data_IF_428985340625
#
_entry.id   IF_428985340625
#
_cell.length_a   1.000
_cell.length_b   1.000
_cell.length_c   1.000
_cell.angle_alpha   90.00
_cell.angle_beta   90.00
_cell.angle_gamma   90.00
#
_symmetry.space_group_name_H-M   'P 1'
#
loop_
_entity.id
_entity.type
_entity.pdbx_description
1 polymer ?
#
# COMPACT_ATOMS: atom_id res chain seq x y z
N UNK A 1 6.48 -21.75 -7.62
CA UNK A 1 4.78 -21.93 -8.91
C UNK A 1 4.05 -20.85 -8.97
N UNK A 2 3.34 -20.46 -7.81
CA UNK A 2 2.42 -19.51 -7.68
C UNK A 2 3.08 -17.74 -7.71
N UNK A 3 3.95 -17.72 -6.80
CA UNK A 3 5.17 -16.57 -6.81
C UNK A 3 5.43 -15.85 -8.58
N UNK A 4 5.76 -17.30 -8.97
CA UNK A 4 6.01 -16.85 -10.72
C UNK A 4 5.44 -16.47 -11.58
N UNK A 5 3.95 -16.87 -11.17
CA UNK A 5 2.58 -15.76 -11.98
C UNK A 5 2.43 -14.67 -11.30
N UNK A 6 2.31 -14.64 -10.09
CA UNK A 6 2.12 -13.31 -9.32
C UNK A 6 3.06 -12.41 -9.66
N UNK A 7 4.25 -12.54 -9.47
CA UNK A 7 5.05 -11.31 -9.59
C UNK A 7 5.50 -10.74 -11.22
N UNK A 8 4.77 -11.24 -12.39
CA UNK A 8 4.43 -10.51 -13.75
C UNK A 8 3.34 -9.25 -13.22
N UNK A 9 2.35 -10.15 -12.50
CA UNK A 9 1.27 -9.77 -12.34
C UNK A 9 1.32 -8.38 -11.82
N UNK A 10 2.40 -8.42 -10.74
CA UNK A 10 2.27 -7.49 -9.55
C UNK A 10 3.43 -5.98 -10.74
N UNK A 11 4.16 -6.92 -11.27
CA UNK A 11 4.42 -5.50 -12.44
C UNK A 11 3.93 -5.24 -13.36
N UNK A 12 2.64 -5.79 -13.65
CA UNK A 12 1.94 -5.08 -14.40
C UNK A 12 1.26 -4.05 -13.63
N UNK A 13 0.54 -4.31 -12.81
CA UNK A 13 0.03 -3.49 -11.41
C UNK A 13 0.72 -2.27 -10.77
N UNK A 14 1.94 -2.32 -11.27
CA UNK A 14 2.92 -1.11 -10.80
C UNK A 14 2.97 -0.42 -11.94
N UNK A 15 3.47 -1.30 -13.17
CA UNK A 15 4.00 -0.35 -14.70
C UNK A 15 2.92 0.36 -15.54
N UNK A 16 1.66 -0.01 -15.46
CA UNK A 16 0.60 0.41 -16.43
C UNK A 16 0.61 2.12 -15.36
N UNK A 17 0.10 3.06 -16.32
CA UNK A 17 -0.48 4.20 -15.78
C UNK A 17 -1.74 4.00 -15.24
N UNK A 18 -1.92 5.13 -14.52
CA UNK A 18 -3.03 5.02 -13.55
C UNK A 18 -4.57 5.33 -14.25
N UNK A 19 -4.24 5.90 -15.32
CA UNK A 19 -5.51 6.05 -15.66
C UNK A 19 -6.43 4.68 -16.59
N UNK A 20 -5.02 3.43 -16.99
CA UNK A 20 -5.38 2.81 -17.85
C UNK A 20 -6.45 1.92 -16.51
N UNK A 21 -6.10 1.80 -15.67
CA UNK A 21 -6.82 0.99 -14.49
C UNK A 21 -8.18 1.68 -14.26
N UNK A 22 -8.31 3.00 -14.59
CA UNK A 22 -9.60 3.52 -14.67
C UNK A 22 -10.59 2.90 -15.67
N UNK A 23 -10.24 2.47 -17.07
CA UNK A 23 -11.29 2.42 -18.20
C UNK A 23 -12.06 1.19 -17.74
N UNK A 24 -11.78 0.00 -17.30
CA UNK A 24 -12.22 -1.36 -17.14
C UNK A 24 -13.11 -1.22 -15.77
N UNK A 25 -13.09 -0.45 -14.89
CA UNK A 25 -13.39 -0.52 -13.36
C UNK A 25 -15.05 0.75 -14.15
N UNK A 26 -14.61 1.76 -14.61
CA UNK A 26 -15.39 2.85 -15.14
C UNK A 26 -16.33 2.12 -16.06
N UNK A 27 -16.11 1.26 -16.66
CA UNK A 27 -17.24 0.68 -17.63
C UNK A 27 -17.94 -0.25 -16.79
N UNK A 28 -17.84 -0.71 -15.88
CA UNK A 28 -18.96 -1.42 -15.06
C UNK A 28 -19.16 -0.46 -14.06
N UNK A 29 -19.13 0.19 -13.07
CA UNK A 29 -19.10 1.00 -12.14
C UNK A 29 -19.90 2.40 -12.00
N UNK A 30 -19.35 3.06 -13.67
CA UNK A 30 -19.55 4.56 -13.68
C UNK A 30 -18.65 5.15 -12.97
N UNK A 31 -19.16 6.55 -13.03
CA UNK A 31 -18.19 7.62 -12.90
C UNK A 31 -18.45 7.24 -11.14
N UNK A 32 -17.52 7.80 -10.06
CA UNK A 32 -17.50 8.17 -8.46
C UNK A 32 -16.36 7.40 -7.95
N UNK A 33 -16.92 7.29 -6.31
CA UNK A 33 -15.97 6.71 -5.68
C UNK A 33 -15.51 5.16 -5.81
N UNK A 34 -16.50 4.17 -6.41
CA UNK A 34 -16.57 2.80 -6.36
C UNK A 34 -15.33 2.87 -7.26
N UNK A 35 -14.98 3.16 -8.76
CA UNK A 35 -13.97 3.16 -8.93
C UNK A 35 -12.76 3.89 -8.95
N UNK A 36 -12.60 4.70 -8.21
CA UNK A 36 -11.75 5.02 -7.39
C UNK A 36 -11.05 4.27 -6.45
N UNK A 37 -11.74 3.52 -5.71
CA UNK A 37 -11.14 2.68 -4.69
C UNK A 37 -10.87 1.49 -5.01
N UNK A 38 -10.84 0.79 -6.37
CA UNK A 38 -10.81 -0.38 -7.49
C UNK A 38 -9.21 0.31 -7.87
N UNK A 39 -9.34 1.32 -8.32
CA UNK A 39 -7.85 1.81 -8.89
C UNK A 39 -6.63 1.96 -8.21
N UNK A 40 -7.41 2.25 -6.85
CA UNK A 40 -6.73 2.93 -5.98
C UNK A 40 -5.66 1.39 -5.27
N UNK A 41 -6.70 0.52 -5.08
CA UNK A 41 -6.31 -1.04 -4.53
C UNK A 41 -5.07 -1.59 -5.88
N UNK A 42 -5.48 -1.64 -6.96
CA UNK A 42 -4.49 -2.35 -8.06
C UNK A 42 -3.68 -1.73 -7.75
N UNK A 43 -3.43 -0.07 -7.83
CA UNK A 43 -2.38 0.38 -8.21
C UNK A 43 -0.69 0.46 -6.90
N UNK A 44 -1.87 0.60 -5.59
CA UNK A 44 -1.07 0.70 -4.11
C UNK A 44 -0.81 -0.83 -3.76
N UNK A 45 -1.67 -1.86 -4.19
CA UNK A 45 -1.26 -3.25 -3.56
C UNK A 45 -0.17 -3.82 -3.54
N UNK A 46 0.87 -3.47 -5.08
CA UNK A 46 2.47 -4.74 -5.25
C UNK A 46 3.10 -4.09 -3.88
N UNK A 47 3.62 -3.05 -3.81
CA UNK A 47 4.75 -2.88 -2.56
C UNK A 47 3.96 -3.75 -1.44
N UNK A 48 3.29 -3.50 -0.83
CA UNK A 48 2.39 -4.52 0.34
C UNK A 48 2.55 -5.72 -0.13
N UNK A 49 2.21 -6.69 -1.05
CA UNK A 49 2.48 -8.16 -1.56
C UNK A 49 3.62 -8.32 -2.07
N UNK A 50 4.62 -8.00 -2.15
CA UNK A 50 6.00 -7.65 -2.60
C UNK A 50 7.35 -7.44 -1.37
N UNK A 51 6.68 -6.42 -0.19
CA UNK A 51 7.50 -6.55 0.79
C UNK A 51 6.95 -7.80 2.07
N UNK A 52 5.88 -7.89 1.87
CA UNK A 52 5.70 -8.94 2.97
C UNK A 52 5.97 -10.39 2.01
N UNK A 53 5.88 -10.62 0.86
CA UNK A 53 7.06 -11.86 0.47
C UNK A 53 8.19 -11.89 0.82
N UNK A 54 9.10 -10.58 0.47
CA UNK A 54 10.34 -10.56 0.98
C UNK A 54 10.63 -10.74 2.03
N UNK A 55 9.60 -10.21 3.24
CA UNK A 55 10.15 -9.80 4.93
C UNK A 55 10.00 -11.78 5.27
N UNK A 56 8.67 -12.62 4.65
CA UNK A 56 8.78 -13.97 4.97
C UNK A 56 9.89 -14.84 4.69
N UNK A 57 10.46 -14.50 3.69
CA UNK A 57 11.25 -15.36 2.89
C UNK A 57 12.74 -14.86 3.41
N UNK A 58 12.78 -13.64 4.45
CA UNK A 58 14.18 -13.29 4.81
C UNK A 58 14.48 -13.73 6.29
N UNK A 59 13.06 -14.53 6.67
CA UNK A 59 13.30 -15.33 7.72
C UNK A 59 14.66 -16.25 7.90
N UNK A 60 15.70 -16.12 9.03
CA UNK A 60 16.41 -16.98 9.40
C UNK A 60 16.55 -19.01 9.12
N UNK A 61 16.90 -19.09 8.51
CA UNK A 61 16.64 -20.83 7.86
C UNK A 61 17.10 -21.42 9.17
N UNK A 62 18.02 -21.04 9.92
CA UNK A 62 18.50 -21.51 11.46
C UNK A 62 17.32 -21.50 12.21
N UNK A 63 16.59 -20.27 12.57
CA UNK A 63 15.18 -20.66 13.60
C UNK A 63 14.07 -21.17 12.54
N UNK A 64 14.15 -21.37 11.67
CA UNK A 64 13.36 -22.22 10.82
C UNK A 64 13.55 -23.87 10.75
N UNK A 65 14.41 -23.99 10.90
CA UNK A 65 14.94 -25.29 10.96
C UNK A 65 14.46 -25.90 12.47
N UNK A 66 15.20 -25.02 13.64
CA UNK A 66 14.83 -25.45 14.76
C UNK A 66 13.25 -25.39 15.39
N UNK A 67 12.46 -24.20 15.01
CA UNK A 67 11.03 -24.24 15.22
C UNK A 67 10.39 -25.19 14.46
N UNK A 68 10.75 -26.14 12.91
CA UNK A 68 10.51 -27.30 12.74
C UNK A 68 11.27 -28.69 13.13
N UNK A 69 12.28 -28.35 13.82
CA UNK A 69 12.59 -29.47 15.45
C UNK A 69 11.90 -29.83 16.06
N UNK A 70 11.77 -28.59 16.56
CA UNK A 70 10.63 -28.66 17.69
C UNK A 70 8.87 -29.20 17.21
N UNK A 71 8.62 -29.54 15.83
CA UNK A 71 7.70 -29.79 15.58
C UNK A 71 6.13 -29.11 15.19
N UNK A 72 6.75 -27.65 15.55
CA UNK A 72 5.80 -27.02 14.88
C UNK A 72 5.17 -26.87 13.43
N UNK A 73 3.71 -26.75 13.49
CA UNK A 73 2.93 -26.78 11.86
C UNK A 73 2.98 -25.90 11.06
N UNK A 74 2.51 -25.97 9.75
CA UNK A 74 2.82 -24.23 9.13
C UNK A 74 2.35 -23.22 9.56
N UNK A 75 0.90 -23.32 10.51
CA UNK A 75 0.40 -22.62 11.27
C UNK A 75 0.99 -21.82 12.00
N UNK A 76 1.48 -22.44 13.08
CA UNK A 76 2.68 -22.00 13.97
C UNK A 76 3.77 -21.55 13.39
N UNK A 77 4.50 -22.32 12.56
CA UNK A 77 5.70 -21.76 12.19
C UNK A 77 5.43 -19.94 11.66
N UNK A 78 4.19 -19.87 10.63
CA UNK A 78 3.69 -18.76 9.72
C UNK A 78 3.94 -17.45 10.90
N UNK A 79 2.55 -18.05 12.29
CA UNK A 79 1.99 -17.10 13.15
C UNK A 79 2.56 -16.70 14.32
N UNK A 80 3.37 -17.78 14.50
CA UNK A 80 4.42 -17.78 15.75
C UNK A 80 5.75 -17.12 15.32
N UNK A 81 6.30 -17.24 14.29
CA UNK A 81 7.71 -16.73 13.99
C UNK A 81 7.91 -16.06 12.91
N UNK A 82 7.28 -16.56 11.14
CA UNK A 82 7.70 -15.84 10.25
C UNK A 82 6.76 -14.29 10.20
N UNK A 83 5.22 -14.60 10.73
CA UNK A 83 4.79 -12.83 10.48
C UNK A 83 5.47 -11.92 11.51
N UNK A 84 5.28 -12.15 12.92
CA UNK A 84 6.36 -11.52 13.88
C UNK A 84 7.69 -11.13 13.14
N UNK A 85 8.45 -11.74 12.39
CA UNK A 85 9.77 -11.43 12.50
C UNK A 85 10.02 -10.82 10.82
N UNK A 86 8.99 -10.97 10.06
CA UNK A 86 8.65 -10.14 9.14
C UNK A 86 7.93 -9.12 9.09
N UNK A 87 7.80 -8.91 10.44
CA UNK A 87 6.77 -7.12 10.05
C UNK A 87 7.41 -5.83 10.27
N UNK A 88 9.09 -5.86 10.22
CA UNK A 88 9.34 -4.82 9.72
C UNK A 88 9.04 -4.54 8.75
N UNK A 89 9.24 -5.47 7.68
CA UNK A 89 9.13 -5.28 5.93
C UNK A 89 7.74 -5.35 5.95
N UNK A 90 6.75 -5.68 6.07
CA UNK A 90 5.29 -5.70 6.52
C UNK A 90 5.08 -4.21 6.31
N UNK A 91 5.63 -3.39 7.43
CA UNK A 91 5.27 -2.24 7.93
C UNK A 91 5.61 -1.37 6.50
N UNK A 92 7.30 -1.74 5.95
CA UNK A 92 7.35 -1.08 5.24
C UNK A 92 6.43 -0.97 3.74
N UNK A 93 5.71 -2.09 3.55
CA UNK A 93 5.10 -2.59 2.89
C UNK A 93 3.71 -1.21 2.84
N UNK A 94 3.37 -1.58 3.79
CA UNK A 94 1.81 -0.74 4.66
C UNK A 94 1.90 0.75 4.07
N UNK A 95 3.58 1.17 4.66
CA UNK A 95 4.01 2.51 4.39
C UNK A 95 3.74 2.93 2.80
N UNK A 96 4.44 2.57 1.97
CA UNK A 96 4.68 2.24 0.79
C UNK A 96 2.95 2.26 0.07
N UNK A 97 2.17 1.37 0.61
CA UNK A 97 0.92 1.27 0.06
C UNK A 97 0.18 2.64 0.30
N UNK A 98 0.10 3.31 1.57
CA UNK A 98 -0.44 3.91 2.19
C UNK A 98 -0.04 5.56 1.21
N UNK A 99 1.31 5.71 0.95
CA UNK A 99 1.92 6.90 0.23
C UNK A 99 1.44 6.59 -1.57
N UNK A 100 1.41 5.54 -1.45
CA UNK A 100 0.97 5.39 -3.03
C UNK A 100 -0.61 5.49 -3.20
N UNK A 101 -1.42 5.22 -2.48
CA UNK A 101 -3.20 5.81 -2.48
C UNK A 101 -3.25 6.90 -2.12
N UNK A 102 -2.87 7.62 -1.32
CA UNK A 102 -2.63 8.98 -0.86
C UNK A 102 -2.28 9.74 -2.41
N UNK A 103 -1.32 9.62 -3.40
CA UNK A 103 -0.68 10.00 -4.33
C UNK A 103 -2.16 9.72 -5.39
N UNK A 104 -2.63 8.62 -5.37
CA UNK A 104 -4.04 8.58 -5.94
C UNK A 104 -5.03 9.58 -6.14
N UNK A 105 -5.10 10.19 -4.66
CA UNK A 105 -6.27 11.12 -4.29
C UNK A 105 -7.01 11.74 -5.26
N UNK A 106 -5.76 12.30 -5.86
CA UNK A 106 -5.83 13.58 -6.75
C UNK A 106 -6.32 12.83 -8.51
N UNK A 107 -6.10 11.53 -8.45
CA UNK A 107 -6.36 11.11 -9.82
C UNK A 107 -7.67 10.69 -9.98
N UNK A 108 -8.09 10.06 -8.78
CA UNK A 108 -9.21 9.70 -8.47
C UNK A 108 -10.58 10.99 -8.34
N UNK A 109 -10.08 12.11 -8.13
CA UNK A 109 -10.83 13.31 -8.13
C UNK A 109 -11.27 13.66 -9.80
N UNK A 110 -10.47 13.10 -10.78
CA UNK A 110 -10.39 13.57 -12.43
C UNK A 110 -11.83 12.46 -12.28
N UNK A 111 -12.44 11.71 -11.82
CA UNK A 111 -13.05 10.48 -12.79
C UNK A 111 -14.67 10.44 -11.09
N UNK A 112 -14.79 12.20 -10.50
CA UNK A 112 -15.85 12.12 -9.62
C UNK A 112 -15.26 11.62 -7.79
N UNK A 113 -14.68 11.36 -8.09
CA UNK A 113 -14.15 11.11 -6.22
C UNK A 113 -14.09 12.44 -5.99
N UNK A 114 -14.94 13.07 -4.97
CA UNK A 114 -15.04 14.17 -4.11
C UNK A 114 -14.36 13.72 -2.68
N UNK A 115 -13.60 14.85 -2.85
CA UNK A 115 -12.52 15.04 -1.03
C UNK A 115 -11.49 16.12 -1.65
N UNK A 116 -10.25 15.82 -1.11
CA UNK A 116 -9.45 16.76 -0.84
C UNK A 116 -8.64 17.12 -2.40
N UNK A 117 -8.47 15.62 -3.28
CA UNK A 117 -7.96 15.69 -4.63
C UNK A 117 -8.59 16.66 -5.52
N UNK A 118 -10.23 16.62 -5.42
CA UNK A 118 -11.02 17.54 -6.25
C UNK A 118 -10.85 19.05 -5.82
N UNK A 119 -10.54 19.31 -4.66
CA UNK A 119 -9.84 21.01 -4.28
C UNK A 119 -8.72 21.06 -4.86
N UNK A 120 -7.48 20.47 -4.76
CA UNK A 120 -6.51 20.21 -6.13
C UNK A 120 -6.53 20.48 -6.97
N UNK A 121 -7.81 19.55 -7.98
CA UNK A 121 -8.20 20.10 -9.40
C UNK A 121 -8.64 20.88 -9.72
N UNK A 122 -9.45 21.48 -8.67
CA UNK A 122 -9.90 22.71 -9.13
C UNK A 122 -9.01 24.09 -9.13
N UNK A 123 -8.20 24.03 -7.95
CA UNK A 123 -6.97 24.72 -8.27
C UNK A 123 -6.48 24.74 -9.11
N UNK A 124 -5.77 23.59 -9.56
CA UNK A 124 -5.12 23.57 -11.13
C UNK A 124 -6.01 24.03 -12.00
N UNK A 125 -7.20 23.62 -12.49
CA UNK A 125 -8.26 24.31 -13.23
C UNK A 125 -8.87 25.73 -13.70
N UNK A 126 -8.66 26.06 -12.31
CA UNK A 126 -8.79 27.55 -11.79
C UNK A 126 -8.08 28.85 -12.01
N UNK A 127 -6.61 27.89 -11.99
CA UNK A 127 -5.27 28.40 -11.98
C UNK A 127 -5.11 29.07 -10.62
N UNK A 128 -6.00 29.13 -9.20
CA UNK A 128 -5.82 29.47 -8.34
C UNK A 128 -5.06 28.78 -7.05
N UNK A 129 -3.44 29.08 -7.17
CA UNK A 129 -2.60 28.59 -6.65
C UNK A 129 -3.16 28.29 -5.16
N UNK A 130 -3.68 29.35 -4.89
CA UNK A 130 -3.59 28.84 -3.27
C UNK A 130 -4.45 28.16 -2.68
N UNK A 131 -5.84 28.12 -3.67
CA UNK A 131 -6.82 26.83 -3.36
C UNK A 131 -6.01 25.46 -3.84
N UNK A 132 -4.95 24.92 -4.61
CA UNK A 132 -4.40 23.76 -5.08
C UNK A 132 -3.39 23.57 -3.83
N UNK A 133 -2.49 24.85 -3.44
CA UNK A 133 -1.22 24.65 -2.65
C UNK A 133 -2.03 23.95 -1.29
N UNK A 134 -2.86 25.04 -0.52
CA UNK A 134 -4.30 24.52 0.44
C UNK A 134 -4.46 22.88 0.56
N UNK A 135 -4.87 22.59 -0.37
CA UNK A 135 -5.48 21.13 -0.33
C UNK A 135 -4.23 20.08 -0.37
N UNK A 136 -3.45 20.78 -1.39
CA UNK A 136 -2.09 20.09 -1.74
C UNK A 136 -1.36 19.61 -0.09
N UNK A 137 -1.53 20.76 0.36
CA UNK A 137 -0.65 20.85 2.08
C UNK A 137 -1.72 20.12 3.05
N UNK A 138 -2.51 20.01 2.84
CA UNK A 138 -3.44 18.99 3.94
C UNK A 138 -3.58 17.38 3.53
N UNK A 139 -3.14 17.23 2.12
CA UNK A 139 -2.95 15.67 2.06
C UNK A 139 -1.59 14.89 2.14
N UNK A 140 -0.61 16.20 2.80
CA UNK A 140 0.97 16.30 2.62
C UNK A 140 0.66 15.85 4.37
N UNK A 141 -0.12 16.89 5.18
CA UNK A 141 0.32 16.55 6.58
C UNK A 141 -0.81 15.14 6.76
N UNK A 142 -1.59 15.20 6.20
CA UNK A 142 -2.27 13.63 6.36
C UNK A 142 -1.51 12.53 6.26
N UNK A 143 -0.80 12.53 4.71
CA UNK A 143 0.08 11.72 4.65
C UNK A 143 1.07 11.71 6.23
N UNK A 144 2.12 12.56 6.22
CA UNK A 144 2.78 12.75 7.26
C UNK A 144 2.38 11.80 8.55
N UNK A 145 1.14 11.84 9.28
CA UNK A 145 0.75 11.99 10.27
C UNK A 145 0.05 10.18 10.00
N UNK A 146 -0.48 9.52 8.85
CA UNK A 146 -0.83 8.36 8.92
C UNK A 146 0.78 7.53 9.25
N UNK A 147 2.19 8.20 8.28
CA UNK A 147 3.11 7.14 8.16
C UNK A 147 4.16 7.65 9.25
N UNK A 148 3.63 8.17 10.21
CA UNK A 148 3.91 8.36 12.09
C UNK A 148 3.48 7.19 12.63
N UNK A 149 1.91 7.34 12.43
CA UNK A 149 1.24 6.24 13.18
C UNK A 149 1.24 4.72 13.04
N UNK A 150 1.52 4.50 11.45
CA UNK A 150 2.29 3.26 10.99
C UNK A 150 3.49 3.23 11.27
N UNK A 151 4.74 3.77 11.21
CA UNK A 151 6.18 3.62 12.13
C UNK A 151 5.74 3.51 13.59
N UNK A 152 5.06 4.07 14.24
CA UNK A 152 5.01 4.19 15.90
C UNK A 152 4.40 2.53 15.93
N UNK A 153 3.62 2.01 15.62
CA UNK A 153 3.22 0.45 15.10
C UNK A 153 4.44 -0.50 14.58
N UNK A 154 4.93 -0.22 13.94
CA UNK A 154 6.20 -0.76 13.42
C UNK A 154 7.25 -0.93 14.30
N UNK A 155 7.49 0.39 15.10
CA UNK A 155 8.98 0.50 16.05
C UNK A 155 8.44 -0.72 17.45
N UNK A 156 7.82 -0.94 17.78
CA UNK A 156 6.81 -1.29 19.12
C UNK A 156 7.42 -2.62 19.51
N UNK A 157 7.43 -3.62 18.65
CA UNK A 157 7.72 -4.68 18.54
C UNK A 157 9.57 -4.89 18.19
N UNK A 158 10.28 -4.08 17.80
CA UNK A 158 11.59 -4.17 17.55
C UNK A 158 12.30 -3.73 18.81
N UNK A 159 11.98 -3.61 20.13
CA UNK A 159 12.52 -3.58 21.18
C UNK A 159 12.26 -4.44 22.08
N UNK A 160 10.73 -5.38 22.27
CA UNK A 160 10.48 -6.40 22.73
C UNK A 160 11.32 -7.63 22.88
N UNK A 161 11.91 -7.53 21.21
CA UNK A 161 12.91 -8.88 20.59
C UNK A 161 14.17 -8.42 20.71
N UNK A 162 14.50 -7.65 21.72
CA UNK A 162 16.25 -7.47 22.07
C UNK A 162 16.31 -7.92 23.61
#
# INVERSE_FOLDING_TARGET
>A
RLRAVLMPLLDIMQTMPSFVYLIPVLMLFGLGKVPAIFATVIYAAPPLIRLTDLGIRQVDSEVMEAVNAFGANRWQQLFGVQLPLALPSIMAGINQTTMMALSMVVIASMIGARGLGEDVLVGIQTLNVGKGLEAGLAIVILAVVIDRITQAYGRSRHETSK
#
